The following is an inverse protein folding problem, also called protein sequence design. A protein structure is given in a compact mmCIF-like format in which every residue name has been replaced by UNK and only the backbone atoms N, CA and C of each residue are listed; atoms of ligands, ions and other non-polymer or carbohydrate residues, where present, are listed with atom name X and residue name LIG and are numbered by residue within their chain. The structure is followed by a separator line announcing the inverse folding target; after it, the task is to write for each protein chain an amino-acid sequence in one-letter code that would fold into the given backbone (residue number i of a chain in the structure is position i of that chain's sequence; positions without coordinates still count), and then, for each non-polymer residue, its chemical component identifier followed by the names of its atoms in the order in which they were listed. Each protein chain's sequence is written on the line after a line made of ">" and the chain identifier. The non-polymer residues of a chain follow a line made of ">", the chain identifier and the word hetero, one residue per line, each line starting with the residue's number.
data_IF_055933239018
#
_entry.id   IF_055933239018
#
_cell.length_a   1.000
_cell.length_b   1.000
_cell.length_c   1.000
_cell.angle_alpha   90.00
_cell.angle_beta   90.00
_cell.angle_gamma   90.00
#
_symmetry.space_group_name_H-M   'P 1'
#
loop_
_entity.id
_entity.type
_entity.pdbx_description
1 polymer ?
#
# COMPACT_ATOMS: atom_id res chain seq x y z
N UNK A 1 18.44 23.39 -19.86
CA UNK A 1 17.97 22.56 -18.80
C UNK A 1 17.76 23.02 -17.55
N UNK A 2 16.94 23.48 -17.03
CA UNK A 2 17.45 24.01 -15.57
C UNK A 2 17.68 22.99 -14.99
N UNK A 3 17.93 23.36 -13.40
CA UNK A 3 19.13 22.16 -13.31
C UNK A 3 17.71 21.13 -11.72
N UNK A 4 16.13 22.03 -11.67
CA UNK A 4 15.35 21.86 -11.23
C UNK A 4 15.12 20.06 -12.30
N UNK A 5 15.03 20.55 -13.40
CA UNK A 5 15.21 19.56 -14.80
C UNK A 5 15.26 18.03 -14.55
N UNK A 6 16.38 18.64 -14.87
CA UNK A 6 18.01 17.27 -14.84
C UNK A 6 17.88 16.71 -13.46
N UNK A 7 17.43 16.86 -12.46
CA UNK A 7 17.56 16.35 -11.24
C UNK A 7 16.05 15.23 -11.29
N UNK A 8 14.97 15.97 -11.49
CA UNK A 8 13.91 15.10 -11.66
C UNK A 8 14.44 13.75 -12.70
N UNK A 9 14.60 14.40 -14.13
CA UNK A 9 14.90 13.46 -15.19
C UNK A 9 15.66 11.82 -14.22
N UNK A 10 16.92 12.43 -14.14
CA UNK A 10 17.53 11.27 -13.11
C UNK A 10 17.03 10.76 -12.29
N UNK A 11 16.54 11.10 -11.03
CA UNK A 11 15.33 10.46 -10.05
C UNK A 11 14.29 9.50 -10.73
N UNK A 12 13.85 9.98 -11.66
CA UNK A 12 12.93 9.42 -12.97
C UNK A 12 13.45 8.20 -13.66
N UNK A 13 14.85 8.16 -14.29
CA UNK A 13 15.35 7.03 -14.88
C UNK A 13 15.87 6.08 -13.42
N UNK A 14 16.50 6.62 -12.56
CA UNK A 14 16.12 5.99 -11.22
C UNK A 14 15.23 5.14 -10.68
N UNK A 15 13.89 5.77 -10.64
CA UNK A 15 12.60 5.06 -10.66
C UNK A 15 12.36 3.85 -11.45
N UNK A 16 12.55 4.01 -12.47
CA UNK A 16 12.11 3.52 -13.66
C UNK A 16 13.30 1.89 -13.97
N UNK A 17 14.32 2.35 -13.79
CA UNK A 17 15.53 0.92 -13.82
C UNK A 17 14.76 0.55 -12.30
N UNK A 18 14.31 0.51 -11.20
CA UNK A 18 14.19 0.07 -9.83
C UNK A 18 12.73 -0.45 -9.88
N UNK A 19 11.92 -0.32 -11.09
CA UNK A 19 10.45 -0.72 -11.40
C UNK A 19 10.77 -1.42 -12.30
N UNK A 20 11.52 -1.77 -13.76
CA UNK A 20 11.94 -2.59 -14.07
C UNK A 20 12.14 -4.22 -13.90
N UNK A 21 13.13 -3.79 -12.96
CA UNK A 21 13.88 -4.67 -11.45
C UNK A 21 13.18 -5.65 -11.18
N UNK A 22 12.12 -5.01 -10.61
CA UNK A 22 11.18 -5.87 -9.57
C UNK A 22 10.75 -6.94 -10.47
N UNK A 23 10.05 -6.19 -11.57
CA UNK A 23 9.26 -7.50 -12.93
C UNK A 23 10.43 -8.75 -13.32
N UNK A 24 11.60 -8.76 -13.00
CA UNK A 24 12.42 -9.41 -13.66
C UNK A 24 13.31 -10.47 -12.84
N UNK A 25 12.21 -10.33 -11.38
CA UNK A 25 12.62 -11.41 -10.65
C UNK A 25 12.42 -12.91 -10.99
N UNK A 26 12.76 -13.77 -10.89
CA UNK A 26 12.92 -15.46 -11.00
C UNK A 26 12.76 -16.00 -9.27
N UNK A 27 11.71 -16.46 -9.15
CA UNK A 27 11.52 -17.47 -8.06
C UNK A 27 12.78 -18.00 -7.50
N UNK A 28 13.10 -17.77 -6.23
CA UNK A 28 14.15 -18.69 -5.72
C UNK A 28 13.24 -19.00 -4.62
N UNK A 29 12.60 -19.90 -3.77
CA UNK A 29 12.35 -19.87 -2.88
C UNK A 29 12.99 -20.23 -1.49
N UNK A 30 13.58 -19.45 -0.51
CA UNK A 30 14.03 -19.52 0.56
C UNK A 30 12.91 -19.87 2.04
N UNK A 31 13.43 -20.57 2.73
CA UNK A 31 12.30 -21.38 4.36
C UNK A 31 12.37 -19.98 4.76
N UNK A 32 11.42 -19.14 5.19
CA UNK A 32 10.91 -18.50 6.49
C UNK A 32 10.96 -18.75 7.27
N UNK A 33 11.13 -18.37 8.34
CA UNK A 33 10.87 -18.77 10.04
C UNK A 33 9.17 -17.86 10.06
N UNK A 34 8.42 -18.67 10.95
CA UNK A 34 6.97 -18.36 10.35
C UNK A 34 6.80 -16.85 11.82
N UNK A 35 6.08 -16.00 11.07
CA UNK A 35 5.74 -14.69 11.82
C UNK A 35 4.90 -14.60 12.69
N UNK A 36 4.73 -13.71 13.68
CA UNK A 36 3.93 -13.96 14.88
C UNK A 36 3.01 -12.55 14.28
N UNK A 37 1.63 -12.89 14.04
CA UNK A 37 0.52 -12.25 13.47
C UNK A 37 -0.58 -12.24 14.55
N UNK A 38 -1.56 -11.38 14.42
CA UNK A 38 -2.35 -11.06 15.58
C UNK A 38 -3.52 -12.13 15.13
N UNK A 39 -4.60 -11.83 16.22
CA UNK A 39 -5.66 -13.43 16.39
C UNK A 39 -6.64 -12.73 15.29
N UNK A 40 -7.10 -13.72 14.68
CA UNK A 40 -7.80 -13.70 13.79
C UNK A 40 -9.28 -13.34 13.93
N UNK A 41 -9.87 -12.48 14.83
CA UNK A 41 -10.89 -11.78 15.61
C UNK A 41 -10.26 -10.31 15.08
N UNK A 42 -9.16 -10.34 15.16
CA UNK A 42 -8.51 -8.84 14.78
C UNK A 42 -9.08 -8.57 13.21
N UNK A 43 -9.51 -9.46 12.55
CA UNK A 43 -9.44 -8.97 11.04
C UNK A 43 -10.86 -8.19 10.64
N UNK A 44 -11.68 -9.20 11.82
CA UNK A 44 -12.91 -8.74 11.80
C UNK A 44 -13.04 -7.54 12.29
N UNK A 45 -12.47 -6.69 13.25
CA UNK A 45 -12.34 -5.65 13.96
C UNK A 45 -11.90 -4.34 13.02
N UNK A 46 -10.58 -4.68 12.51
CA UNK A 46 -10.30 -3.94 11.18
C UNK A 46 -11.24 -3.76 9.92
N UNK A 47 -12.06 -4.67 9.93
CA UNK A 47 -13.12 -4.36 8.44
C UNK A 47 -13.93 -3.57 8.75
N UNK A 48 -14.90 -3.84 10.05
CA UNK A 48 -15.80 -2.77 10.99
C UNK A 48 -15.16 -2.07 10.90
N UNK A 49 -13.84 -1.11 11.52
CA UNK A 49 -13.37 0.14 11.52
C UNK A 49 -13.14 0.54 10.09
N UNK A 50 -12.53 -0.11 9.45
CA UNK A 50 -12.97 0.63 8.21
C UNK A 50 -14.16 0.97 7.44
N UNK A 51 -15.16 -0.07 7.53
CA UNK A 51 -16.51 0.93 7.43
C UNK A 51 -17.13 1.29 7.54
N UNK A 52 -16.94 1.49 9.09
CA UNK A 52 -17.39 2.74 10.37
C UNK A 52 -16.63 3.58 9.63
N UNK A 53 -15.12 4.18 9.44
CA UNK A 53 -14.34 5.09 9.11
C UNK A 53 -14.73 6.00 7.89
N UNK A 54 -15.70 5.41 6.88
CA UNK A 54 -15.86 5.40 5.08
C UNK A 54 -17.45 5.95 5.76
N UNK A 55 -18.48 5.64 6.78
CA UNK A 55 -19.63 6.45 6.72
C UNK A 55 -19.63 6.86 7.63
N UNK A 56 -19.08 7.32 8.85
CA UNK A 56 -19.58 8.37 9.96
C UNK A 56 -19.13 9.93 9.25
N UNK A 57 -18.22 9.58 8.95
CA UNK A 57 -17.79 11.06 8.12
C UNK A 57 -18.88 11.85 7.60
N UNK A 58 -19.96 11.35 6.83
CA UNK A 58 -20.86 11.17 6.05
C UNK A 58 -21.99 11.84 7.12
N UNK A 59 -22.33 11.23 7.88
CA UNK A 59 -23.38 11.26 9.03
C UNK A 59 -23.11 12.60 9.79
N UNK A 60 -22.06 12.42 10.43
CA UNK A 60 -22.25 13.23 11.40
C UNK A 60 -21.30 14.29 11.14
N UNK A 61 -21.47 15.03 9.85
CA UNK A 61 -20.90 16.30 9.30
C UNK A 61 -19.41 16.66 9.24
N UNK A 62 -18.29 15.74 9.78
CA UNK A 62 -16.72 16.03 10.08
C UNK A 62 -15.94 15.74 8.84
N UNK A 63 -16.53 16.54 7.40
CA UNK A 63 -15.68 16.58 6.90
C UNK A 63 -15.33 18.46 7.42
N UNK A 64 -13.87 18.92 7.36
CA UNK A 64 -13.61 20.07 7.33
C UNK A 64 -12.84 20.16 6.02
N UNK A 65 -13.57 21.44 5.35
CA UNK A 65 -13.31 21.43 3.87
C UNK A 65 -13.62 20.31 2.78
N UNK A 66 -14.13 19.54 3.06
CA UNK A 66 -15.08 18.55 1.96
C UNK A 66 -13.60 17.30 2.50
N UNK A 67 -12.74 17.55 3.01
CA UNK A 67 -11.66 16.81 3.41
C UNK A 67 -11.50 15.71 4.88
N UNK A 68 -11.25 14.36 4.42
CA UNK A 68 -11.30 13.64 6.02
C UNK A 68 -10.15 13.16 6.42
N UNK A 69 -9.54 13.70 7.20
CA UNK A 69 -8.16 13.65 7.44
C UNK A 69 -8.14 13.10 9.14
N UNK A 70 -8.88 13.00 9.69
CA UNK A 70 -9.81 11.47 10.41
C UNK A 70 -10.17 10.58 10.38
N UNK A 71 -11.14 10.19 9.45
CA UNK A 71 -11.36 9.50 8.76
C UNK A 71 -10.35 8.32 7.71
N UNK A 72 -8.84 8.91 7.24
CA UNK A 72 -8.04 8.36 6.47
C UNK A 72 -7.39 7.96 7.86
N UNK A 73 -7.08 8.54 8.94
CA UNK A 73 -6.22 7.73 10.05
C UNK A 73 -6.98 6.73 10.76
N UNK A 74 -8.36 6.63 10.93
CA UNK A 74 -8.69 5.51 11.41
C UNK A 74 -9.27 4.13 10.44
N UNK A 75 -9.28 4.38 8.69
CA UNK A 75 -9.28 3.59 7.98
C UNK A 75 -7.80 3.03 8.31
N UNK A 76 -7.05 4.30 7.82
CA UNK A 76 -5.27 3.12 7.70
C UNK A 76 -5.18 2.40 9.20
N UNK A 77 -5.77 2.71 10.47
CA UNK A 77 -5.73 1.94 11.37
C UNK A 77 -6.38 0.69 11.44
N UNK A 78 -7.67 0.88 10.75
CA UNK A 78 -8.44 -0.58 10.43
C UNK A 78 -7.51 -1.31 8.99
N UNK A 79 -7.14 -0.81 8.09
CA UNK A 79 -6.53 -1.69 7.10
C UNK A 79 -5.04 -2.35 7.62
N UNK A 80 -4.42 -1.60 8.36
CA UNK A 80 -3.27 -2.29 9.13
C UNK A 80 -3.53 -3.46 9.74
N UNK A 81 -4.47 -3.19 10.96
CA UNK A 81 -5.36 -4.72 11.79
C UNK A 81 -5.32 -5.70 10.63
N UNK A 82 -5.92 -5.38 9.47
CA UNK A 82 -6.67 -6.37 8.68
C UNK A 82 -5.34 -6.62 7.98
N UNK A 83 -4.38 -6.24 7.55
CA UNK A 83 -2.70 -6.53 6.65
C UNK A 83 -2.24 -7.74 7.78
N UNK A 84 -1.96 -7.37 9.19
CA UNK A 84 -1.32 -7.84 10.07
C UNK A 84 -1.91 -9.23 10.67
N UNK A 85 -3.49 -9.34 10.52
CA UNK A 85 -4.38 -10.63 11.02
C UNK A 85 -3.86 -11.86 10.63
N UNK A 86 -3.86 -12.83 11.59
CA UNK A 86 -3.77 -14.13 10.92
C UNK A 86 -4.86 -14.66 10.26
N UNK A 87 -4.60 -15.63 9.23
CA UNK A 87 -5.65 -16.32 8.40
C UNK A 87 -5.78 -17.94 8.73
N UNK A 88 -6.94 -18.86 8.49
CA UNK A 88 -7.74 -19.67 8.97
C UNK A 88 -6.67 -20.52 9.20
N UNK A 89 -5.91 -21.33 7.91
CA UNK A 89 -4.56 -21.61 7.66
C UNK A 89 -3.26 -20.74 7.56
N UNK A 90 -2.41 -21.08 8.30
CA UNK A 90 -0.80 -20.53 7.95
C UNK A 90 0.23 -21.43 7.68
N UNK A 91 0.33 -21.43 6.21
CA UNK A 91 1.57 -22.17 5.74
C UNK A 91 2.34 -21.26 5.16
N UNK A 92 3.72 -22.15 5.18
CA UNK A 92 4.85 -21.54 5.00
C UNK A 92 4.96 -20.26 3.86
N UNK A 93 4.03 -20.98 2.34
CA UNK A 93 3.43 -20.49 1.34
C UNK A 93 2.71 -19.12 1.92
N UNK A 94 2.07 -18.47 2.64
CA UNK A 94 1.36 -17.72 3.63
C UNK A 94 2.48 -16.37 4.07
N UNK A 95 3.73 -17.11 4.09
CA UNK A 95 4.35 -15.77 4.54
C UNK A 95 5.22 -15.62 3.51
N UNK A 96 5.57 -16.16 2.62
CA UNK A 96 6.13 -15.85 1.62
C UNK A 96 4.91 -14.60 0.75
N UNK A 97 4.28 -15.47 0.58
CA UNK A 97 2.80 -14.38 -0.13
C UNK A 97 3.04 -12.80 0.94
N UNK A 98 2.64 -12.90 2.03
CA UNK A 98 2.64 -11.74 2.55
C UNK A 98 3.98 -10.82 2.10
N UNK A 99 5.23 -11.48 1.94
CA UNK A 99 6.73 -10.99 2.53
C UNK A 99 6.65 -9.77 1.05
N UNK A 100 6.46 -10.92 -0.20
CA UNK A 100 6.00 -10.62 -1.37
C UNK A 100 5.44 -9.34 -1.58
N UNK A 101 4.13 -9.53 -0.96
CA UNK A 101 2.55 -8.70 -1.45
C UNK A 101 3.66 -7.45 -0.71
N UNK A 102 4.11 -7.47 0.68
CA UNK A 102 4.69 -6.11 1.42
C UNK A 102 5.85 -5.36 0.54
N UNK A 103 6.99 -6.52 -0.38
CA UNK A 103 7.90 -5.76 -1.09
C UNK A 103 7.21 -4.66 -2.40
N UNK A 104 6.15 -5.46 -3.34
CA UNK A 104 5.57 -5.01 -4.08
C UNK A 104 4.73 -3.86 -3.81
N UNK A 105 4.43 -3.56 -2.51
CA UNK A 105 3.40 -2.19 -1.83
C UNK A 105 4.16 -1.16 -2.00
N UNK A 106 5.06 -1.87 -1.23
CA UNK A 106 6.23 -0.61 -0.99
C UNK A 106 6.90 0.04 -1.80
N UNK A 107 7.31 -0.49 -3.69
CA UNK A 107 8.09 0.38 -4.44
C UNK A 107 6.93 0.51 -5.11
N UNK A 108 5.75 0.09 -4.91
CA UNK A 108 4.37 0.87 -5.64
C UNK A 108 4.01 1.88 -5.31
N UNK A 109 4.52 2.06 -3.19
CA UNK A 109 3.92 3.34 -2.53
C UNK A 109 4.80 4.81 -3.07
N UNK A 110 6.63 3.83 -3.08
CA UNK A 110 7.35 5.18 -3.85
C UNK A 110 6.91 5.83 -5.40
N UNK A 111 6.41 4.67 -5.94
CA UNK A 111 6.02 5.00 -7.33
C UNK A 111 5.06 5.72 -7.64
N UNK A 112 3.72 5.62 -6.48
CA UNK A 112 2.64 6.56 -5.81
C UNK A 112 3.17 7.71 -6.14
N UNK A 113 4.21 8.25 -4.87
CA UNK A 113 5.11 9.38 -4.52
C UNK A 113 5.41 10.46 -5.68
N UNK A 114 6.05 9.29 -6.63
CA UNK A 114 7.18 9.62 -7.76
C UNK A 114 6.54 10.36 -8.46
N UNK A 115 5.28 9.53 -9.06
CA UNK A 115 4.77 9.95 -9.99
C UNK A 115 3.39 11.54 -9.64
N UNK A 116 2.59 11.32 -8.83
CA UNK A 116 2.04 12.30 -7.94
C UNK A 116 3.08 14.00 -8.28
N UNK A 117 4.03 13.80 -7.85
CA UNK A 117 5.28 14.97 -7.54
C UNK A 117 5.63 14.96 -8.61
N UNK A 118 5.91 14.22 -9.96
CA UNK A 118 5.91 14.50 -11.22
C UNK A 118 5.00 15.37 -12.25
N UNK A 119 3.83 15.10 -11.36
CA UNK A 119 2.66 15.63 -12.57
C UNK A 119 2.48 16.97 -11.33
N UNK A 120 2.47 17.48 -10.22
CA UNK A 120 2.64 18.58 -9.76
C UNK A 120 3.84 19.40 -10.33
N UNK A 121 5.07 19.06 -10.45
CA UNK A 121 6.20 19.71 -11.57
C UNK A 121 6.05 19.83 -12.81
N UNK A 122 5.32 19.19 -13.37
CA UNK A 122 4.81 19.88 -14.59
C UNK A 122 3.51 20.79 -15.10
N UNK A 123 2.29 20.53 -14.28
CA UNK A 123 1.09 21.24 -13.99
C UNK A 123 0.62 22.52 -12.72
N UNK A 124 1.70 22.19 -12.25
CA UNK A 124 1.31 22.51 -10.40
C UNK A 124 2.23 24.15 -10.91
N UNK A 125 1.60 25.27 -10.42
CA UNK A 125 1.81 26.60 -9.85
C UNK A 125 2.84 26.60 -8.67
N UNK A 126 2.03 25.87 -7.85
CA UNK A 126 2.58 25.12 -6.58
C UNK A 126 3.08 23.78 -6.44
N UNK A 127 4.25 23.68 -5.60
CA UNK A 127 4.79 22.44 -5.31
C UNK A 127 3.94 21.67 -3.97
N UNK A 128 2.77 20.93 -3.93
CA UNK A 128 2.30 20.69 -3.01
C UNK A 128 3.31 19.02 -2.81
N UNK A 129 2.85 18.92 -1.41
CA UNK A 129 3.45 17.01 -1.22
C UNK A 129 2.52 16.42 -0.75
N UNK A 130 2.74 15.11 -1.66
CA UNK A 130 1.76 14.02 -1.04
C UNK A 130 1.61 13.85 0.45
N UNK A 131 0.47 13.96 1.35
CA UNK A 131 0.18 13.54 2.26
C UNK A 131 0.84 11.84 2.91
N UNK A 132 1.87 11.84 3.91
CA UNK A 132 2.11 10.36 3.60
C UNK A 132 1.15 10.02 4.46
N UNK A 133 0.14 10.37 4.93
CA UNK A 133 -1.06 9.53 5.92
C UNK A 133 -2.24 8.82 3.99
N UNK A 134 -2.10 9.70 2.90
CA UNK A 134 -2.03 8.95 2.05
C UNK A 134 -1.55 8.09 1.34
N UNK A 135 -0.30 7.84 1.28
CA UNK A 135 0.95 7.24 0.80
C UNK A 135 0.83 5.58 0.84
N UNK A 136 0.35 6.02 2.94
CA UNK A 136 0.09 4.89 3.55
C UNK A 136 -0.54 3.97 3.59
N UNK A 137 -1.98 4.61 3.08
CA UNK A 137 -3.33 4.04 2.62
C UNK A 137 -3.44 3.73 1.49
N UNK A 138 -2.41 4.13 0.46
CA UNK A 138 -2.07 3.37 -1.02
C UNK A 138 -1.73 2.12 -0.52
N UNK A 139 -0.45 2.35 -0.11
CA UNK A 139 0.32 1.21 -0.14
C UNK A 139 -0.04 0.04 0.88
N UNK A 140 -1.22 0.11 2.25
CA UNK A 140 -1.50 -1.18 2.76
C UNK A 140 -3.14 -1.47 1.72
N UNK A 141 -3.52 -0.53 1.30
CA UNK A 141 -4.58 -1.35 -0.03
C UNK A 141 -4.16 -2.14 -1.18
N UNK A 142 -2.46 -1.89 -1.64
CA UNK A 142 -2.02 -2.07 -2.65
C UNK A 142 -1.61 -3.52 -1.85
N UNK A 143 -0.75 -3.72 -0.53
CA UNK A 143 -0.64 -4.92 0.14
C UNK A 143 -1.91 -5.76 0.15
N UNK A 144 -2.97 -5.35 0.30
CA UNK A 144 -4.08 -6.23 1.13
C UNK A 144 -4.36 -7.20 -0.93
N UNK A 145 -4.26 -6.25 -1.87
CA UNK A 145 -4.47 -6.33 -3.31
C UNK A 145 -3.86 -7.41 -3.39
N UNK A 146 -2.60 -6.83 -3.77
CA UNK A 146 -1.59 -7.98 -3.75
C UNK A 146 -1.57 -9.45 -3.21
N UNK A 147 -2.01 -9.77 -1.92
CA UNK A 147 -1.89 -10.87 -1.20
C UNK A 147 -3.27 -11.21 -1.82
N UNK A 148 -3.81 -10.88 -1.70
CA UNK A 148 -5.57 -11.89 -2.31
C UNK A 148 -5.26 -12.30 -3.88
N UNK A 149 -4.91 -11.49 -4.69
CA UNK A 149 -4.79 -12.04 -6.01
C UNK A 149 -3.58 -12.76 -6.07
N UNK A 150 -2.63 -12.62 -5.34
CA UNK A 150 -1.06 -13.57 -5.21
C UNK A 150 -1.63 -14.90 -4.72
N UNK A 151 -2.63 -14.79 -3.65
CA UNK A 151 -2.93 -16.06 -2.88
C UNK A 151 -4.27 -16.79 -4.03
N UNK A 152 -4.61 -16.12 -4.43
CA UNK A 152 -5.97 -16.88 -5.50
C UNK A 152 -5.32 -17.08 -6.47
N UNK A 153 -4.61 -16.72 -7.51
CA UNK A 153 -3.82 -17.47 -8.73
C UNK A 153 -3.06 -18.71 -8.10
N UNK A 154 -2.48 -18.64 -6.84
CA UNK A 154 -1.65 -19.90 -6.40
C UNK A 154 -2.85 -21.28 -6.06
N UNK A 155 -4.09 -20.61 -5.55
CA UNK A 155 -5.08 -21.86 -5.56
C UNK A 155 -5.79 -21.92 -6.45
N UNK A 156 -6.25 -21.05 -7.49
CA UNK A 156 -6.03 -21.67 -8.56
C UNK A 156 -5.32 -22.84 -9.44
N UNK A 157 -4.63 -23.23 -9.14
CA UNK A 157 -3.13 -23.53 -9.81
C UNK A 157 -2.96 -25.17 -9.38
N UNK A 158 -3.65 -25.63 -7.84
CA UNK A 158 -3.81 -26.53 -7.98
C UNK A 158 -5.16 -27.48 -8.11
#
# INVERSE_FOLDING_TARGET
>A
MDPKSTIFLIAAIVFLCMFLWLFADKSEYEVFKKLKLFPRWIKIVGIVIVLLSATIPFYANLLIEGKNYLGLTVVNLGLFLICFSRDKQEDEMSNLIRLKSFYRSTVLGFAYVFIFTAIEFIHGDEFELVPAIQVITFMLLMYLLNYYVTKSKIRSAE
#
